data_IF_293695714930
#
_entry.id   IF_293695714930
#
_cell.length_a   1.000
_cell.length_b   1.000
_cell.length_c   1.000
_cell.angle_alpha   90.00
_cell.angle_beta   90.00
_cell.angle_gamma   90.00
#
_symmetry.space_group_name_H-M   'P 1'
#
loop_
_entity.id
_entity.type
_entity.pdbx_description
1 polymer ?
#
# COMPACT_ATOMS: atom_id res chain seq x y z
N UNK A 1 31.63 -18.94 3.14
CA UNK A 1 30.37 -18.95 3.20
C UNK A 1 29.88 -19.08 4.40
N UNK A 2 30.62 -19.80 5.44
CA UNK A 2 29.69 -19.86 7.03
C UNK A 2 29.93 -18.24 7.49
N UNK A 3 31.04 -17.31 7.13
CA UNK A 3 31.02 -15.72 7.01
C UNK A 3 29.81 -15.29 6.94
N UNK A 4 29.70 -15.40 5.34
CA UNK A 4 28.85 -14.68 4.80
C UNK A 4 27.45 -15.12 5.27
N UNK A 5 27.02 -16.71 5.62
CA UNK A 5 25.87 -17.14 6.26
C UNK A 5 25.29 -16.24 7.69
N UNK A 6 26.49 -15.94 8.40
CA UNK A 6 26.43 -15.43 9.61
C UNK A 6 25.87 -13.99 9.47
N UNK A 7 26.83 -12.90 8.48
CA UNK A 7 26.90 -11.89 8.05
C UNK A 7 25.42 -11.26 7.44
N UNK A 8 24.25 -12.68 6.46
CA UNK A 8 23.20 -12.52 6.37
C UNK A 8 22.71 -13.07 7.41
N UNK A 9 22.30 -13.14 8.73
CA UNK A 9 21.58 -13.58 9.23
C UNK A 9 21.07 -12.42 10.10
N UNK A 10 22.29 -11.66 10.28
CA UNK A 10 22.57 -10.20 11.31
C UNK A 10 22.46 -9.26 10.50
N UNK A 11 21.67 -9.33 9.10
CA UNK A 11 21.56 -8.09 7.87
C UNK A 11 20.28 -7.51 8.97
N UNK A 12 20.89 -6.32 8.89
CA UNK A 12 19.85 -4.61 8.70
C UNK A 12 20.10 -3.54 7.85
N UNK A 13 19.58 -2.93 7.85
CA UNK A 13 19.67 -1.51 6.90
C UNK A 13 20.68 -0.70 7.38
N UNK A 14 22.12 -1.33 8.33
CA UNK A 14 23.09 -0.49 8.77
C UNK A 14 24.49 -0.61 7.54
N UNK A 15 24.86 0.40 7.16
CA UNK A 15 25.90 0.67 6.13
C UNK A 15 26.84 -0.43 6.55
N UNK A 16 27.32 -0.60 7.50
CA UNK A 16 28.24 -1.57 8.01
C UNK A 16 27.67 -3.10 8.18
N UNK A 17 26.63 -3.63 8.22
CA UNK A 17 25.93 -4.67 7.97
C UNK A 17 25.68 -5.06 6.71
N UNK A 18 25.24 -4.02 5.36
CA UNK A 18 25.32 -3.80 4.16
C UNK A 18 25.93 -4.17 3.36
N UNK A 19 27.52 -4.00 4.06
CA UNK A 19 28.75 -3.96 3.25
C UNK A 19 30.04 -5.18 4.24
N UNK A 20 29.32 -5.68 4.57
CA UNK A 20 30.06 -7.11 5.05
C UNK A 20 29.59 -7.94 4.45
N UNK A 21 27.96 -8.55 4.43
CA UNK A 21 27.64 -9.29 2.68
C UNK A 21 28.08 -8.84 1.94
N UNK A 22 27.92 -7.85 1.12
CA UNK A 22 28.04 -7.34 -0.15
C UNK A 22 29.94 -7.53 -0.68
N UNK A 23 30.69 -7.16 0.74
CA UNK A 23 32.06 -7.10 0.38
C UNK A 23 32.24 -9.37 0.46
N UNK A 24 32.02 -9.69 1.16
CA UNK A 24 32.05 -10.95 0.62
C UNK A 24 31.51 -11.47 -0.24
N UNK A 25 30.50 -11.38 -1.24
CA UNK A 25 29.91 -11.64 -2.49
C UNK A 25 31.20 -10.76 -3.45
N UNK A 26 31.79 -9.44 -3.28
CA UNK A 26 32.52 -9.08 -4.18
C UNK A 26 33.79 -9.40 -4.41
N UNK A 27 34.45 -9.98 -2.99
CA UNK A 27 35.21 -11.04 -2.71
C UNK A 27 35.21 -11.96 -3.74
N UNK A 28 34.04 -12.90 -3.62
CA UNK A 28 34.25 -13.85 -4.48
C UNK A 28 34.23 -13.85 -6.16
N UNK A 29 33.68 -12.51 -6.26
CA UNK A 29 33.26 -11.80 -7.75
C UNK A 29 34.87 -11.67 -8.17
N UNK A 30 35.54 -11.41 -7.12
CA UNK A 30 37.44 -11.13 -7.35
C UNK A 30 37.85 -12.58 -7.57
N UNK A 31 37.70 -13.60 -7.23
CA UNK A 31 38.07 -14.94 -7.14
C UNK A 31 37.56 -15.04 -8.73
N UNK A 32 36.47 -15.15 -9.38
CA UNK A 32 35.62 -15.85 -10.03
C UNK A 32 35.47 -16.98 -10.22
N UNK A 33 34.46 -17.26 -8.96
CA UNK A 33 34.10 -18.35 -8.34
C UNK A 33 32.45 -18.91 -8.52
N UNK A 34 32.50 -19.19 -9.70
CA UNK A 34 31.03 -18.86 -10.30
C UNK A 34 29.51 -19.78 -9.60
N UNK A 35 30.31 -20.84 -9.31
CA UNK A 35 29.38 -21.82 -8.58
C UNK A 35 29.24 -21.35 -6.80
N UNK A 36 30.60 -20.81 -6.49
CA UNK A 36 30.09 -20.19 -4.69
C UNK A 36 28.87 -18.72 -5.07
N UNK A 37 29.34 -18.42 -6.22
CA UNK A 37 28.18 -17.40 -6.63
C UNK A 37 26.85 -17.24 -6.62
N UNK A 38 26.77 -18.36 -7.25
CA UNK A 38 25.41 -18.45 -7.32
C UNK A 38 24.38 -19.17 -6.02
N UNK A 39 25.45 -20.32 -5.38
CA UNK A 39 25.25 -20.63 -3.75
C UNK A 39 24.91 -19.63 -3.11
N UNK A 40 26.10 -18.03 -3.20
CA UNK A 40 25.64 -17.08 -2.17
C UNK A 40 24.27 -16.43 -2.59
N UNK A 41 24.02 -16.03 -3.78
CA UNK A 41 22.57 -16.00 -4.47
C UNK A 41 21.62 -16.17 -4.34
N UNK A 42 21.43 -17.58 -4.22
CA UNK A 42 20.57 -18.67 -3.50
C UNK A 42 19.89 -18.70 -2.29
N UNK A 43 21.35 -18.44 -1.69
CA UNK A 43 21.15 -18.10 0.02
C UNK A 43 20.88 -17.02 0.20
N UNK A 44 20.35 -15.98 -0.28
CA UNK A 44 20.58 -14.59 -0.29
C UNK A 44 18.30 -14.28 -0.20
N UNK A 45 18.02 -15.19 -1.58
CA UNK A 45 17.18 -15.22 -1.94
C UNK A 45 16.31 -16.29 -1.52
N UNK A 46 16.54 -17.07 -0.84
CA UNK A 46 16.07 -17.84 0.08
C UNK A 46 15.81 -17.28 1.56
N UNK A 47 16.83 -16.50 1.81
CA UNK A 47 17.05 -15.63 3.27
C UNK A 47 15.68 -14.71 2.87
N UNK A 48 15.78 -13.93 2.01
CA UNK A 48 14.56 -12.77 2.04
C UNK A 48 13.46 -13.63 1.92
N UNK A 49 13.54 -14.85 1.20
CA UNK A 49 11.67 -15.19 1.43
C UNK A 49 11.22 -15.88 2.63
N UNK A 50 12.53 -16.71 3.31
CA UNK A 50 12.35 -16.59 4.78
C UNK A 50 12.12 -15.58 5.89
N UNK A 51 12.67 -14.66 5.41
CA UNK A 51 12.26 -13.58 6.50
C UNK A 51 10.90 -12.99 6.81
N UNK A 52 11.02 -12.55 8.23
CA UNK A 52 9.91 -12.24 8.99
C UNK A 52 9.15 -10.86 8.19
N UNK A 53 8.25 -10.19 9.28
CA UNK A 53 7.38 -9.09 8.82
C UNK A 53 8.19 -8.00 10.05
N UNK A 54 8.85 -8.07 11.14
CA UNK A 54 10.03 -7.64 11.44
C UNK A 54 11.74 -7.42 11.04
N UNK A 55 12.11 -8.10 9.92
CA UNK A 55 12.65 -8.23 9.40
C UNK A 55 12.76 -7.15 8.80
N UNK A 56 13.83 -6.15 8.63
CA UNK A 56 14.08 -5.11 7.37
C UNK A 56 14.73 -5.49 6.00
N UNK A 57 13.98 -5.63 5.62
CA UNK A 57 13.76 -6.41 4.12
C UNK A 57 14.44 -6.01 2.73
N UNK A 58 14.14 -4.68 2.96
CA UNK A 58 14.84 -3.26 2.13
C UNK A 58 16.24 -3.52 2.17
N UNK A 59 17.19 -3.97 3.16
CA UNK A 59 18.49 -4.15 3.58
C UNK A 59 18.78 -5.08 2.49
N UNK A 60 18.19 -6.32 2.11
CA UNK A 60 18.78 -7.33 1.11
C UNK A 60 18.42 -6.18 -0.21
N UNK A 61 17.75 -5.42 -0.65
CA UNK A 61 17.62 -4.43 -1.87
C UNK A 61 19.19 -3.69 -1.61
N UNK A 62 19.33 -3.03 -0.12
CA UNK A 62 20.34 -2.01 -0.88
C UNK A 62 21.35 -3.14 -0.59
N UNK A 63 22.20 -4.69 -0.05
CA UNK A 63 23.21 -5.14 -0.43
C UNK A 63 22.85 -5.82 -1.73
N UNK A 64 22.25 -5.74 -2.58
CA UNK A 64 22.30 -6.11 -3.80
C UNK A 64 22.74 -4.47 -4.69
N UNK A 65 22.00 -3.42 -4.73
CA UNK A 65 22.54 -2.30 -4.75
C UNK A 65 23.99 -2.08 -4.82
N UNK A 66 24.93 -2.35 -3.45
CA UNK A 66 25.90 -2.14 -3.16
C UNK A 66 26.61 -3.01 -4.26
N UNK A 67 26.37 -4.09 -3.99
CA UNK A 67 27.13 -5.38 -5.05
C UNK A 67 27.03 -4.90 -6.85
N UNK A 68 26.01 -3.93 -7.13
CA UNK A 68 25.98 -3.77 -8.84
C UNK A 68 26.45 -2.29 -8.45
N UNK A 69 26.86 -1.76 -7.48
CA UNK A 69 27.28 -0.40 -8.09
C UNK A 69 28.87 -0.89 -7.86
N UNK A 70 29.12 -1.47 -7.14
CA UNK A 70 31.01 -1.42 -7.11
C UNK A 70 31.28 -2.39 -8.24
N UNK A 71 30.20 -3.79 -8.95
CA UNK A 71 30.69 -4.20 -9.79
C UNK A 71 30.50 -3.34 -11.19
N UNK A 72 29.62 -2.65 -11.75
CA UNK A 72 29.24 -1.74 -12.86
C UNK A 72 30.25 -0.52 -12.96
N UNK A 73 30.86 0.05 -11.49
CA UNK A 73 31.24 1.45 -11.80
C UNK A 73 32.51 1.31 -10.67
N UNK A 74 32.97 0.48 -10.00
CA UNK A 74 34.23 0.41 -8.93
C UNK A 74 35.56 -0.03 -10.12
N UNK A 75 36.44 0.31 -9.33
CA UNK A 75 37.96 0.34 -9.61
C UNK A 75 38.38 -1.31 -9.98
N UNK A 76 37.27 -2.38 -10.13
CA UNK A 76 37.38 -3.93 -10.63
C UNK A 76 38.11 -3.67 -11.86
N UNK A 77 39.58 -4.40 -11.95
CA UNK A 77 40.15 -5.06 -12.66
C UNK A 77 39.36 -5.51 -14.09
N UNK A 78 39.55 -5.21 -15.27
CA UNK A 78 38.38 -4.88 -16.34
C UNK A 78 38.04 -5.91 -16.86
N UNK A 79 38.51 -7.00 -17.20
CA UNK A 79 38.71 -8.78 -17.51
C UNK A 79 37.53 -9.45 -17.18
N UNK A 80 36.85 -9.78 -16.00
CA UNK A 80 36.07 -10.39 -16.20
C UNK A 80 34.53 -10.10 -16.33
N UNK A 81 33.64 -10.93 -16.63
CA UNK A 81 32.28 -10.99 -16.90
C UNK A 81 31.24 -11.02 -15.37
N UNK A 82 30.58 -9.89 -15.28
CA UNK A 82 30.17 -9.49 -13.64
C UNK A 82 29.40 -10.59 -12.95
N UNK A 83 29.41 -11.49 -12.48
CA UNK A 83 28.51 -13.26 -12.35
C UNK A 83 27.39 -12.55 -11.69
N UNK A 84 27.52 -11.71 -10.72
CA UNK A 84 26.22 -11.24 -10.01
C UNK A 84 25.68 -10.12 -10.16
N UNK A 85 26.04 -9.34 -11.37
CA UNK A 85 24.73 -8.52 -12.20
C UNK A 85 23.73 -9.65 -13.08
N UNK A 86 24.35 -10.53 -13.93
CA UNK A 86 23.49 -11.74 -14.16
C UNK A 86 22.57 -12.43 -13.50
N UNK A 87 23.18 -12.89 -12.32
CA UNK A 87 22.46 -13.49 -11.07
C UNK A 87 21.50 -13.13 -10.07
N UNK A 88 21.71 -11.76 -9.95
CA UNK A 88 20.90 -11.15 -9.10
C UNK A 88 19.43 -10.50 -10.05
N UNK A 89 19.61 -10.06 -11.51
CA UNK A 89 19.06 -9.65 -12.52
C UNK A 89 17.85 -10.70 -12.41
N UNK A 90 17.94 -11.92 -12.22
CA UNK A 90 16.99 -13.34 -12.68
C UNK A 90 16.34 -13.27 -10.87
N UNK A 91 16.53 -12.48 -9.86
CA UNK A 91 15.90 -12.53 -8.58
C UNK A 91 15.47 -11.27 -8.41
N UNK A 92 15.86 -10.18 -8.57
CA UNK A 92 15.45 -8.67 -8.42
C UNK A 92 13.87 -8.40 -8.51
N UNK A 93 12.87 -8.31 -9.20
CA UNK A 93 11.35 -8.24 -9.40
C UNK A 93 10.70 -9.60 -8.59
N UNK A 94 11.29 -10.61 -7.91
CA UNK A 94 10.64 -11.07 -7.20
C UNK A 94 11.50 -10.36 -5.54
N UNK A 95 12.40 -9.99 -5.51
CA UNK A 95 13.29 -9.19 -4.33
C UNK A 95 12.43 -7.89 -4.12
N UNK A 96 12.17 -7.49 -5.32
CA UNK A 96 11.35 -6.12 -4.81
C UNK A 96 9.86 -6.21 -4.60
N UNK A 97 9.44 -7.42 -5.10
CA UNK A 97 7.92 -7.96 -4.61
C UNK A 97 7.70 -8.22 -3.45
N UNK A 98 8.96 -8.95 -2.97
CA UNK A 98 8.79 -9.22 -1.49
C UNK A 98 9.23 -8.30 -0.22
N UNK A 99 9.95 -7.01 -0.96
CA UNK A 99 10.22 -6.11 0.31
C UNK A 99 9.33 -4.72 0.33
N UNK A 100 8.49 -4.55 -1.07
CA UNK A 100 7.42 -3.73 -0.97
C UNK A 100 5.96 -4.21 -0.44
N UNK A 101 6.24 -4.59 0.99
CA UNK A 101 5.00 -4.65 1.87
C UNK A 101 4.50 -3.98 2.82
N UNK A 102 5.12 -3.06 3.16
CA UNK A 102 5.06 -1.71 4.06
C UNK A 102 5.02 -0.07 2.89
N UNK A 103 4.17 1.36 3.42
CA UNK A 103 4.61 2.43 2.81
C UNK A 103 6.17 2.60 2.29
N UNK A 104 6.59 2.92 3.61
CA UNK A 104 7.83 3.03 3.79
C UNK A 104 8.85 2.01 3.03
N UNK A 105 9.17 1.09 3.02
CA UNK A 105 9.34 0.18 2.19
C UNK A 105 9.30 0.22 1.00
N UNK A 106 8.15 0.83 0.12
CA UNK A 106 7.73 0.90 -1.48
C UNK A 106 8.50 2.10 -1.60
N UNK A 107 8.35 3.56 -0.91
CA UNK A 107 9.28 5.02 -0.80
C UNK A 107 10.47 4.21 -1.05
N UNK A 108 11.56 3.76 -0.16
CA UNK A 108 12.85 3.25 -0.60
C UNK A 108 13.07 2.44 -1.63
N UNK A 109 12.27 1.59 -2.27
CA UNK A 109 12.28 0.92 -2.72
C UNK A 109 11.98 1.38 -4.66
N UNK A 110 11.22 2.02 -4.57
CA UNK A 110 10.62 3.46 -5.79
C UNK A 110 12.06 4.26 -5.83
N UNK A 111 12.77 5.25 -5.03
CA UNK A 111 13.79 5.76 -5.11
C UNK A 111 15.20 5.12 -5.29
N UNK A 112 15.15 3.49 -5.13
CA UNK A 112 16.25 2.67 -5.90
C UNK A 112 16.27 2.11 -7.29
N UNK A 113 15.34 2.28 -7.31
CA UNK A 113 14.22 1.85 -8.72
C UNK A 113 15.05 3.09 -9.70
N UNK A 114 14.65 4.62 -9.04
CA UNK A 114 14.88 5.87 -9.89
C UNK A 114 16.48 5.90 -10.14
N UNK A 115 17.38 5.40 -9.02
CA UNK A 115 18.62 5.18 -9.05
C UNK A 115 19.15 4.56 -10.00
N UNK A 116 18.64 3.26 -10.60
CA UNK A 116 19.06 2.62 -11.04
C UNK A 116 18.68 2.97 -12.51
N UNK A 117 17.95 3.58 -12.91
CA UNK A 117 17.26 4.13 -14.06
C UNK A 117 18.38 5.39 -14.53
N UNK A 118 18.33 6.44 -13.73
CA UNK A 118 19.43 7.31 -13.56
C UNK A 118 20.80 7.24 -13.88
N UNK A 119 21.19 6.11 -13.47
CA UNK A 119 22.49 5.34 -13.31
C UNK A 119 22.48 4.55 -14.46
N UNK A 120 21.50 4.12 -15.75
CA UNK A 120 21.95 3.48 -16.46
C UNK A 120 22.53 1.70 -15.67
N UNK A 121 21.72 1.55 -14.90
CA UNK A 121 22.25 -0.31 -14.31
C UNK A 121 21.51 -1.13 -15.12
N UNK A 122 20.19 -0.53 -15.58
CA UNK A 122 18.82 -1.31 -15.87
C UNK A 122 18.18 -0.74 -17.48
N UNK A 123 17.81 -1.54 -18.32
CA UNK A 123 17.26 -0.88 -19.00
C UNK A 123 15.64 -0.77 -18.44
N UNK A 124 15.19 0.30 -19.37
CA UNK A 124 13.90 1.09 -18.84
C UNK A 124 12.56 0.15 -18.86
N UNK A 125 12.66 -0.63 -19.70
CA UNK A 125 11.86 -2.08 -19.79
C UNK A 125 12.07 -2.99 -18.60
N UNK A 126 13.47 -3.35 -17.82
CA UNK A 126 13.36 -3.76 -16.66
C UNK A 126 13.49 -3.10 -15.53
N UNK A 127 13.40 -2.14 -15.42
CA UNK A 127 12.98 -0.77 -14.13
C UNK A 127 11.58 -1.19 -14.48
N UNK A 128 10.64 -1.03 -15.55
CA UNK A 128 9.07 -1.12 -15.56
C UNK A 128 8.84 -2.18 -15.22
N UNK A 129 9.04 -3.42 -15.44
CA UNK A 129 8.77 -4.69 -14.72
C UNK A 129 8.82 -4.55 -13.06
N UNK A 130 10.02 -4.19 -12.48
CA UNK A 130 10.27 -3.80 -10.89
C UNK A 130 9.37 -2.80 -10.64
N UNK A 131 9.01 -1.97 -11.39
CA UNK A 131 7.89 -1.02 -10.58
C UNK A 131 6.45 -1.17 -10.60
N UNK A 132 6.06 -1.93 -11.64
CA UNK A 132 5.01 -2.56 -11.28
C UNK A 132 4.76 -3.28 -10.12
N UNK A 133 5.92 -4.02 -9.63
CA UNK A 133 5.76 -4.74 -8.28
C UNK A 133 5.96 -4.05 -7.26
N UNK A 134 5.64 -2.82 -7.72
CA UNK A 134 6.20 -1.79 -5.86
C UNK A 134 4.61 -1.68 -5.62
N UNK A 135 3.59 -1.62 -6.74
CA UNK A 135 2.25 -0.93 -6.72
C UNK A 135 1.84 0.63 -6.77
N UNK A 136 3.36 1.51 -7.25
CA UNK A 136 3.06 2.37 -7.29
C UNK A 136 2.95 3.28 -8.47
N UNK A 137 2.12 4.59 -8.53
CA UNK A 137 1.76 5.23 -9.64
C UNK A 137 3.57 5.11 -10.60
N UNK A 138 2.83 5.27 -11.63
CA UNK A 138 4.34 5.15 -12.66
C UNK A 138 4.50 6.74 -12.87
N UNK A 139 6.61 6.46 -12.62
CA UNK A 139 6.75 7.90 -12.30
C UNK A 139 7.00 8.55 -14.50
N UNK A 140 7.09 9.72 -15.18
CA UNK A 140 6.86 10.01 -16.01
C UNK A 140 7.72 9.23 -16.85
N UNK A 141 9.06 9.10 -16.56
CA UNK A 141 10.42 8.80 -17.40
C UNK A 141 9.65 7.06 -17.50
N UNK A 142 8.75 6.25 -17.03
CA UNK A 142 8.49 4.99 -17.80
C UNK A 142 7.25 5.33 -18.13
N UNK A 143 6.49 6.49 -18.21
CA UNK A 143 4.66 6.54 -19.08
C UNK A 143 5.18 5.67 -20.42
N UNK A 144 5.88 6.27 -21.39
CA UNK A 144 6.15 6.48 -22.91
C UNK A 144 6.89 4.94 -22.82
N UNK A 145 7.44 4.10 -22.08
CA UNK A 145 8.04 2.59 -22.36
C UNK A 145 6.72 1.90 -21.86
N UNK A 146 5.87 2.29 -21.14
CA UNK A 146 4.35 1.36 -21.25
C UNK A 146 3.63 1.52 -22.07
N UNK A 147 3.68 2.65 -22.76
CA UNK A 147 2.86 2.58 -24.02
C UNK A 147 3.57 2.23 -25.17
N UNK A 148 4.50 2.11 -25.11
CA UNK A 148 5.45 0.98 -26.71
C UNK A 148 5.40 -0.42 -25.90
N UNK A 149 5.18 -0.76 -24.92
CA UNK A 149 5.03 -2.35 -24.44
C UNK A 149 3.50 -2.79 -24.44
N UNK A 150 2.37 -1.86 -24.68
CA UNK A 150 0.83 -2.06 -24.91
C UNK A 150 0.83 -2.17 -26.15
N UNK A 151 1.40 -1.14 -26.95
CA UNK A 151 0.93 -1.16 -28.55
C UNK A 151 1.69 -2.90 -29.30
N UNK A 152 2.99 -3.21 -28.35
CA UNK A 152 3.73 -3.81 -29.16
C UNK A 152 2.76 -5.36 -28.49
N UNK A 153 2.13 -5.67 -27.24
CA UNK A 153 0.73 -6.88 -26.85
C UNK A 153 0.12 -6.10 -27.78
N UNK A 154 -0.30 -5.05 -27.95
CA UNK A 154 -1.74 -5.43 -28.91
C UNK A 154 -1.61 -5.69 -30.50
N UNK A 155 -0.15 -5.49 -31.32
CA UNK A 155 -0.01 -6.08 -32.34
C UNK A 155 0.30 -7.75 -32.69
N UNK A 156 0.79 -8.34 -31.30
CA UNK A 156 0.63 -10.03 -31.36
C UNK A 156 -0.78 -10.49 -30.73
N UNK A 157 -1.49 -9.41 -30.16
CA UNK A 157 -3.09 -10.15 -30.03
C UNK A 157 -3.89 -10.27 -31.24
N UNK A 158 -3.52 -9.28 -32.21
CA UNK A 158 -4.50 -8.83 -33.40
C UNK A 158 -4.03 -10.16 -34.34
N UNK A 159 -2.99 -10.88 -34.37
CA UNK A 159 -3.01 -11.79 -35.44
C UNK A 159 -3.27 -13.43 -35.02
N UNK A 160 -4.07 -13.45 -33.53
CA UNK A 160 -4.25 -14.68 -33.32
C UNK A 160 -5.72 -14.52 -33.17
N UNK A 161 -6.72 -13.76 -33.01
CA UNK A 161 -8.36 -13.73 -32.96
C UNK A 161 -8.46 -14.41 -34.35
N UNK A 162 -8.31 -14.71 -35.36
CA UNK A 162 -9.05 -15.73 -36.39
C UNK A 162 -10.02 -16.29 -36.52
N UNK A 163 -9.41 -17.31 -35.39
CA UNK A 163 -9.96 -18.70 -35.47
C UNK A 163 -10.06 -18.99 -33.97
N UNK A 164 -10.63 -18.60 -32.78
CA UNK A 164 -10.86 -19.18 -31.64
C UNK A 164 -12.71 -19.09 -31.75
N UNK A 165 -13.13 -20.31 -31.34
CA UNK A 165 -14.34 -20.42 -31.31
C UNK A 165 -15.10 -20.01 -30.36
N UNK A 166 -16.03 -19.62 -30.08
CA UNK A 166 -16.45 -18.73 -28.76
C UNK A 166 -16.56 -20.05 -27.59
N UNK A 167 -16.23 -20.27 -26.35
CA UNK A 167 -16.19 -20.80 -25.36
C UNK A 167 -17.69 -20.21 -24.72
N UNK A 168 -18.19 -21.66 -24.50
CA UNK A 168 -19.71 -20.88 -23.76
C UNK A 168 -19.61 -20.28 -21.87
N UNK A 169 -19.86 -18.75 -21.99
CA UNK A 169 -20.06 -18.80 -20.37
C UNK A 169 -20.29 -19.01 -19.08
N UNK A 170 -19.19 -19.25 -19.00
CA UNK A 170 -18.78 -20.20 -17.73
C UNK A 170 -17.13 -19.68 -17.19
N UNK A 171 -16.59 -18.67 -17.82
CA UNK A 171 -15.64 -18.41 -17.00
C UNK A 171 -14.55 -16.43 -16.84
N UNK A 172 -15.72 -15.98 -16.81
CA UNK A 172 -15.65 -14.18 -16.86
C UNK A 172 -14.54 -14.02 -15.86
N UNK A 173 -14.38 -14.76 -15.01
CA UNK A 173 -13.50 -14.46 -13.87
C UNK A 173 -11.67 -14.18 -14.49
N UNK A 174 -11.76 -15.29 -14.96
CA UNK A 174 -10.18 -16.19 -15.26
C UNK A 174 -9.47 -15.03 -16.34
N UNK A 175 -10.23 -14.50 -17.04
CA UNK A 175 -9.63 -13.14 -18.46
C UNK A 175 -9.48 -12.55 -17.71
N UNK A 176 -9.97 -12.14 -16.73
CA UNK A 176 -9.87 -10.52 -16.22
C UNK A 176 -8.25 -10.54 -15.08
N UNK A 177 -7.88 -11.81 -14.26
CA UNK A 177 -7.20 -11.85 -13.76
C UNK A 177 -5.58 -11.29 -14.37
N UNK A 178 -5.16 -11.75 -15.65
CA UNK A 178 -3.99 -10.89 -16.40
C UNK A 178 -4.57 -9.67 -16.62
N UNK A 179 -5.46 -8.70 -16.59
CA UNK A 179 -5.22 -6.94 -16.67
C UNK A 179 -5.51 -6.37 -15.16
N UNK A 180 -5.38 -7.38 -14.52
CA UNK A 180 -5.45 -6.43 -12.88
C UNK A 180 -4.43 -6.53 -12.52
N UNK A 181 -4.01 -5.10 -11.80
CA UNK A 181 -2.42 -4.50 -11.76
C UNK A 181 -1.32 -5.83 -10.89
N UNK A 182 -1.94 -6.63 -10.46
CA UNK A 182 -1.52 -7.76 -8.60
C UNK A 182 -1.75 -8.70 -8.99
N UNK A 183 -0.85 -9.86 -8.73
CA UNK A 183 -0.97 -11.29 -8.28
C UNK A 183 -1.40 -11.36 -7.04
N UNK A 184 -1.60 -11.75 -6.11
CA UNK A 184 -2.17 -11.88 -4.94
C UNK A 184 -1.12 -13.16 -4.74
N UNK A 185 0.09 -12.77 -4.07
CA UNK A 185 1.06 -13.77 -3.81
C UNK A 185 0.27 -14.41 -2.50
N UNK A 186 0.48 -15.75 -2.57
CA UNK A 186 -0.42 -16.68 -1.45
C UNK A 186 0.11 -16.29 -0.25
N UNK A 187 -0.47 -16.15 0.68
CA UNK A 187 -1.13 -16.39 2.17
C UNK A 187 0.25 -15.73 3.38
N UNK A 188 0.25 -14.43 3.81
CA UNK A 188 0.62 -13.99 5.18
C UNK A 188 0.14 -14.78 6.21
N UNK A 189 1.70 -15.23 7.04
CA UNK A 189 1.34 -15.82 8.09
C UNK A 189 0.05 -15.26 9.34
N UNK A 190 0.10 -13.60 9.00
CA UNK A 190 -0.70 -13.06 10.01
C UNK A 190 -2.12 -13.29 9.34
N UNK A 191 -3.34 -13.25 9.53
CA UNK A 191 -4.45 -13.15 9.18
C UNK A 191 -5.18 -12.16 9.15
N UNK A 192 -4.57 -10.90 9.80
CA UNK A 192 -4.91 -9.87 9.28
C UNK A 192 -3.97 -9.07 8.85
N UNK A 193 -2.95 -9.13 8.05
CA UNK A 193 -2.21 -8.56 6.97
C UNK A 193 -2.40 -9.78 5.71
N UNK A 194 -3.05 -10.87 6.21
CA UNK A 194 -3.81 -11.44 4.31
C UNK A 194 -5.01 -10.87 4.24
N UNK A 195 -6.18 -10.59 4.98
CA UNK A 195 -7.49 -9.99 4.65
C UNK A 195 -6.69 -8.53 4.06
N UNK A 196 -5.90 -7.27 5.06
CA UNK A 196 -5.88 -5.85 4.30
C UNK A 196 -5.14 -6.28 2.87
N UNK A 197 -4.58 -7.15 2.46
CA UNK A 197 -3.96 -7.30 1.25
C UNK A 197 -4.57 -7.91 0.49
N UNK A 198 -5.79 -8.87 0.37
CA UNK A 198 -7.10 -8.67 0.11
C UNK A 198 -7.76 -7.40 -0.50
N UNK A 199 -7.89 -6.55 0.51
CA UNK A 199 -8.73 -5.51 0.82
C UNK A 199 -7.68 -4.16 -0.60
N UNK A 200 -6.80 -4.50 -0.22
CA UNK A 200 -5.80 -3.21 -1.02
C UNK A 200 -5.82 -4.01 -2.47
N UNK A 201 -5.65 -5.49 -3.04
CA UNK A 201 -6.35 -5.62 -4.02
C UNK A 201 -7.46 -5.26 -4.76
N UNK A 202 -8.36 -5.22 -3.79
CA UNK A 202 -10.12 -5.00 -4.23
C UNK A 202 -9.88 -3.63 -4.60
N UNK A 203 -9.25 -2.31 -3.50
CA UNK A 203 -9.41 -1.34 -4.12
C UNK A 203 -8.50 -0.92 -5.23
N UNK A 204 -7.53 -1.57 -5.74
CA UNK A 204 -6.71 -1.45 -6.64
C UNK A 204 -7.36 -1.89 -7.97
N UNK A 205 -7.94 -2.79 -8.04
CA UNK A 205 -8.94 -3.59 -8.94
C UNK A 205 -9.82 -2.60 -8.89
N UNK A 206 -10.49 -2.47 -8.54
CA UNK A 206 -12.16 -1.12 -8.36
C UNK A 206 -11.43 0.36 -8.87
N UNK A 207 -10.12 1.01 -8.60
CA UNK A 207 -10.09 2.12 -9.20
C UNK A 207 -9.25 1.95 -10.61
N UNK A 208 -8.69 0.60 -11.06
CA UNK A 208 -8.28 0.64 -12.10
C UNK A 208 -9.54 0.04 -13.21
N UNK A 209 -10.43 -0.80 -13.00
CA UNK A 209 -11.91 -0.66 -13.05
C UNK A 209 -12.80 0.63 -13.87
N UNK A 210 -12.62 1.46 -12.68
CA UNK A 210 -13.43 2.37 -12.32
C UNK A 210 -13.08 3.52 -13.60
N UNK A 211 -11.01 3.44 -13.75
CA UNK A 211 -10.65 4.08 -14.63
C UNK A 211 -10.95 4.11 -16.16
N UNK A 212 -10.53 2.28 -16.19
CA UNK A 212 -11.49 1.78 -18.20
C UNK A 212 -12.49 2.00 -18.39
N UNK A 213 -13.42 1.83 -17.28
CA UNK A 213 -15.03 2.18 -17.74
C UNK A 213 -15.24 3.77 -18.26
N UNK A 214 -14.23 4.73 -16.98
CA UNK A 214 -14.58 6.16 -17.44
C UNK A 214 -13.95 6.10 -19.11
N UNK A 215 -12.92 5.53 -18.89
CA UNK A 215 -12.13 5.99 -20.86
C UNK A 215 -13.07 5.42 -21.93
N UNK A 216 -13.49 4.19 -21.38
CA UNK A 216 -14.68 3.16 -22.36
C UNK A 216 -15.59 4.29 -23.10
N UNK A 217 -16.75 4.78 -21.42
CA UNK A 217 -17.89 5.30 -21.59
C UNK A 217 -17.19 6.63 -22.37
N UNK A 218 -16.63 7.62 -21.96
CA UNK A 218 -16.45 8.53 -22.39
C UNK A 218 -15.84 8.70 -24.31
N UNK A 219 -15.14 7.69 -24.42
CA UNK A 219 -15.19 7.27 -26.13
C UNK A 219 -16.26 6.82 -26.54
N UNK A 220 -17.27 6.37 -25.95
CA UNK A 220 -18.94 5.96 -26.53
C UNK A 220 -19.63 6.77 -26.65
N UNK A 221 -19.44 8.24 -25.75
CA UNK A 221 -20.10 9.10 -25.78
C UNK A 221 -19.62 9.56 -26.87
N UNK A 222 -18.28 10.06 -27.20
CA UNK A 222 -17.76 11.21 -28.18
C UNK A 222 -18.08 10.51 -29.32
N UNK A 223 -18.08 9.23 -29.79
CA UNK A 223 -18.18 8.53 -31.00
C UNK A 223 -19.77 8.59 -31.06
N UNK A 224 -20.70 8.26 -30.65
CA UNK A 224 -22.37 8.58 -30.65
C UNK A 224 -22.51 9.37 -30.80
N UNK A 225 -22.72 10.71 -29.67
CA UNK A 225 -22.82 12.00 -29.60
C UNK A 225 -22.55 12.87 -31.09
N UNK A 226 -21.63 12.38 -31.75
CA UNK A 226 -21.35 13.01 -32.69
C UNK A 226 -21.71 12.33 -34.26
N UNK A 227 -21.89 11.39 -33.96
CA UNK A 227 -22.81 10.74 -35.01
C UNK A 227 -24.58 10.46 -35.25
N UNK A 228 -24.79 10.44 -34.23
CA UNK A 228 -26.56 10.08 -33.99
C UNK A 228 -26.97 10.96 -33.15
N UNK A 229 -28.02 12.32 -33.72
CA UNK A 229 -28.22 13.21 -33.20
C UNK A 229 -29.67 13.12 -32.72
N UNK A 230 -30.35 12.10 -33.62
CA UNK A 230 -31.80 11.72 -33.53
C UNK A 230 -31.92 10.06 -34.21
N UNK A 231 -32.61 9.53 -33.36
CA UNK A 231 -33.25 8.47 -33.49
C UNK A 231 -33.46 7.70 -35.00
N UNK A 232 -33.67 8.88 -36.13
CA UNK A 232 -33.72 8.27 -37.56
C UNK A 232 -32.24 7.94 -37.88
N UNK A 233 -31.42 9.11 -37.33
CA UNK A 233 -30.05 8.72 -37.66
C UNK A 233 -29.07 7.43 -37.46
N UNK A 234 -29.59 6.58 -36.33
CA UNK A 234 -28.99 5.44 -36.09
C UNK A 234 -29.95 4.38 -37.07
N UNK A 235 -30.77 4.72 -37.55
CA UNK A 235 -31.93 3.70 -38.78
C UNK A 235 -31.29 3.82 -40.06
N UNK A 236 -30.51 5.09 -40.31
CA UNK A 236 -30.04 5.45 -41.41
C UNK A 236 -28.52 5.30 -41.54
N UNK A 237 -27.76 4.96 -40.40
CA UNK A 237 -26.07 3.99 -41.00
C UNK A 237 -26.37 2.26 -40.94
N UNK A 238 -25.92 2.54 -42.10
CA UNK A 238 -25.53 1.36 -42.79
C UNK A 238 -24.03 0.38 -42.75
N UNK A 239 -22.82 1.28 -42.47
CA UNK A 239 -22.31 1.58 -42.90
C UNK A 239 -21.36 1.23 -41.55
N UNK A 240 -21.33 1.95 -40.50
CA UNK A 240 -20.91 1.72 -38.67
C UNK A 240 -21.64 0.87 -38.06
N UNK A 241 -22.04 -0.47 -38.14
CA UNK A 241 -22.97 -1.40 -37.37
C UNK A 241 -23.19 -0.98 -36.08
N UNK A 242 -24.76 -0.80 -35.61
CA UNK A 242 -24.94 -0.77 -34.49
C UNK A 242 -24.89 -1.73 -33.78
N UNK A 243 -24.19 -2.91 -34.01
CA UNK A 243 -23.67 -4.08 -33.50
C UNK A 243 -22.36 -3.72 -32.76
N UNK A 244 -21.64 -3.15 -33.68
CA UNK A 244 -19.85 -2.40 -32.83
C UNK A 244 -20.76 -1.67 -31.75
N UNK A 245 -21.48 -0.58 -31.76
CA UNK A 245 -21.81 0.24 -30.72
C UNK A 245 -22.30 -0.36 -29.58
N UNK A 246 -23.67 -1.39 -29.91
CA UNK A 246 -24.04 -2.33 -28.55
C UNK A 246 -23.00 -3.30 -28.47
N UNK A 247 -22.15 -3.86 -28.69
CA UNK A 247 -21.12 -4.42 -28.55
C UNK A 247 -19.85 -4.08 -27.25
N UNK A 248 -19.70 -2.49 -27.79
CA UNK A 248 -18.83 -1.83 -26.73
C UNK A 248 -19.57 -1.18 -25.42
N UNK A 249 -21.04 -1.02 -25.33
CA UNK A 249 -21.75 -0.69 -25.15
C UNK A 249 -21.72 -1.97 -23.49
N UNK A 250 -22.20 -3.00 -24.00
CA UNK A 250 -22.29 -4.19 -23.81
C UNK A 250 -20.71 -4.71 -22.66
N UNK A 251 -19.69 -4.14 -23.21
CA UNK A 251 -18.31 -4.68 -22.66
C UNK A 251 -18.29 -3.63 -21.84
N UNK A 252 -18.54 -2.36 -21.55
CA UNK A 252 -18.56 -1.52 -20.68
C UNK A 252 -19.47 -2.05 -19.19
N UNK A 253 -20.24 -2.46 -19.84
CA UNK A 253 -21.32 -3.01 -18.68
C UNK A 253 -20.39 -4.49 -17.99
N UNK A 254 -19.90 -5.16 -19.02
CA UNK A 254 -19.10 -5.99 -18.15
C UNK A 254 -18.26 -5.76 -17.12
N UNK A 255 -17.36 -4.36 -17.83
CA UNK A 255 -16.24 -4.18 -16.56
C UNK A 255 -17.37 -3.68 -15.09
N UNK A 256 -18.52 -2.81 -15.05
CA UNK A 256 -19.46 -2.73 -14.30
C UNK A 256 -19.53 -3.74 -13.37
N UNK A 257 -20.68 -4.19 -13.66
CA UNK A 257 -20.55 -5.69 -13.34
C UNK A 257 -19.23 -6.19 -12.27
N UNK A 258 -17.92 -6.80 -12.72
CA UNK A 258 -17.39 -7.17 -12.22
C UNK A 258 -16.35 -6.39 -11.33
N UNK A 259 -16.93 -4.68 -11.42
CA UNK A 259 -15.98 -3.48 -10.27
C UNK A 259 -17.27 -4.10 -9.26
N UNK A 260 -18.55 -3.74 -9.45
CA UNK A 260 -19.76 -3.98 -8.40
C UNK A 260 -19.18 -5.42 -7.60
N UNK A 261 -18.87 -6.39 -8.59
CA UNK A 261 -18.67 -8.04 -7.34
C UNK A 261 -17.54 -7.34 -6.61
N UNK A 262 -16.44 -6.97 -6.90
CA UNK A 262 -15.66 -6.48 -6.02
C UNK A 262 -15.89 -5.28 -5.09
N UNK A 263 -16.73 -4.59 -5.12
CA UNK A 263 -17.32 -3.58 -4.19
C UNK A 263 -17.88 -4.29 -2.99
N UNK A 264 -18.62 -5.63 -3.69
CA UNK A 264 -19.42 -6.19 -2.88
C UNK A 264 -18.73 -6.89 -1.52
N UNK A 265 -17.56 -7.74 -2.32
CA UNK A 265 -17.28 -8.77 -1.82
C UNK A 265 -15.97 -7.97 -0.85
N UNK A 266 -15.60 -6.61 -0.92
CA UNK A 266 -14.95 -5.25 0.12
C UNK A 266 -15.31 -5.43 1.32
N UNK A 267 -16.92 -5.69 1.36
CA UNK A 267 -17.41 -5.51 2.78
C UNK A 267 -17.67 -6.90 3.34
N UNK A 268 -17.74 -7.65 2.24
CA UNK A 268 -17.43 -8.94 3.83
C UNK A 268 -15.77 -9.33 3.67
N UNK A 269 -14.37 -8.30 3.27
CA UNK A 269 -13.58 -8.42 3.52
C UNK A 269 -13.14 -7.27 4.95
N UNK A 270 -13.91 -6.34 5.03
CA UNK A 270 -14.34 -5.78 6.14
C UNK A 270 -14.24 -6.63 7.74
N UNK A 271 -15.52 -7.11 7.06
CA UNK A 271 -16.09 -7.66 8.28
C UNK A 271 -14.86 -9.09 8.76
N UNK A 272 -14.27 -9.97 7.81
CA UNK A 272 -12.95 -10.96 8.18
C UNK A 272 -11.85 -10.22 9.00
N UNK A 273 -11.69 -8.29 8.19
CA UNK A 273 -10.43 -8.03 9.32
C UNK A 273 -11.10 -7.74 10.65
N UNK A 274 -12.15 -7.39 11.10
CA UNK A 274 -12.83 -7.19 11.89
C UNK A 274 -12.69 -8.42 13.02
N UNK A 275 -13.06 -9.35 12.63
CA UNK A 275 -12.78 -10.83 13.27
C UNK A 275 -11.51 -11.19 13.71
N UNK A 276 -10.67 -10.92 12.49
CA UNK A 276 -9.19 -11.04 12.10
C UNK A 276 -8.28 -10.48 13.85
N UNK A 277 -8.39 -9.38 13.72
CA UNK A 277 -8.03 -8.35 14.79
C UNK A 277 -8.56 -8.63 16.02
N UNK A 278 -10.15 -9.15 16.00
CA UNK A 278 -10.33 -9.72 17.61
C UNK A 278 -9.78 -10.74 17.61
N UNK A 279 -9.33 -11.81 17.00
CA UNK A 279 -8.99 -13.02 17.44
C UNK A 279 -7.48 -12.73 17.59
N UNK A 280 -6.59 -11.64 17.23
CA UNK A 280 -5.23 -11.57 17.29
C UNK A 280 -4.95 -11.16 18.70
N UNK A 281 -5.84 -10.05 19.37
CA UNK A 281 -6.07 -9.48 20.50
C UNK A 281 -5.79 -10.53 21.46
N UNK A 282 -6.81 -11.27 21.20
CA UNK A 282 -7.69 -12.11 22.01
C UNK A 282 -6.04 -13.21 22.19
N UNK A 283 -5.32 -13.69 21.08
CA UNK A 283 -4.42 -14.54 21.29
C UNK A 283 -2.83 -13.71 21.87
N UNK A 284 -2.78 -12.29 22.01
CA UNK A 284 -1.61 -11.89 22.61
C UNK A 284 -1.81 -11.53 24.30
N UNK A 285 -3.31 -11.64 24.60
CA UNK A 285 -3.88 -11.25 25.84
C UNK A 285 -3.63 -12.77 26.59
N UNK A 286 -3.95 -13.94 25.77
CA UNK A 286 -3.49 -15.35 26.19
C UNK A 286 -2.02 -15.39 26.50
N UNK A 287 -1.16 -14.87 25.43
CA UNK A 287 0.68 -15.17 25.33
C UNK A 287 1.10 -14.07 26.77
N UNK A 288 0.44 -12.74 26.62
CA UNK A 288 0.70 -11.71 27.84
C UNK A 288 0.33 -12.63 29.44
N UNK A 289 -0.77 -13.21 29.66
CA UNK A 289 -0.54 -14.43 30.84
C UNK A 289 0.07 -15.08 30.74
N UNK A 290 0.76 -16.25 30.09
CA UNK A 290 1.21 -16.99 29.90
C UNK A 290 2.74 -16.72 30.37
N UNK A 291 3.30 -15.68 29.94
CA UNK A 291 4.26 -14.99 30.13
C UNK A 291 4.50 -14.28 31.49
N UNK A 292 3.35 -13.82 31.95
CA UNK A 292 3.53 -13.55 33.47
C UNK A 292 2.98 -14.84 34.21
N UNK A 293 2.75 -16.07 33.52
CA UNK A 293 2.34 -17.05 34.93
C UNK A 293 3.72 -17.73 35.09
N UNK A 294 4.57 -17.19 33.60
CA UNK A 294 5.75 -17.79 33.38
C UNK A 294 6.86 -17.27 34.34
N UNK A 295 6.89 -16.24 34.64
CA UNK A 295 7.60 -15.14 35.48
C UNK A 295 7.65 -15.29 37.09
N UNK A 296 6.02 -15.83 37.23
CA UNK A 296 5.75 -16.12 38.61
C UNK A 296 6.60 -17.35 39.18
N UNK A 297 6.80 -18.55 38.14
CA UNK A 297 7.46 -19.76 38.17
C UNK A 297 8.78 -19.07 38.54
N UNK A 298 9.24 -18.32 37.86
CA UNK A 298 10.19 -17.91 37.50
C UNK A 298 10.76 -17.69 39.41
N UNK A 299 10.17 -16.20 39.75
CA UNK A 299 10.00 -16.48 41.02
C UNK A 299 10.17 -17.02 42.46
N UNK A 300 9.23 -18.05 42.05
CA UNK A 300 8.59 -19.21 42.91
C UNK A 300 10.10 -20.33 42.70
N UNK A 301 10.77 -20.27 41.88
CA UNK A 301 11.46 -21.22 41.54
C UNK A 301 13.10 -20.45 42.52
N UNK A 302 13.00 -18.96 42.42
CA UNK A 302 14.56 -18.68 42.91
C UNK A 302 14.04 -18.67 44.98
N UNK A 303 13.06 -19.01 44.84
CA UNK A 303 12.95 -19.12 46.31
C UNK A 303 12.90 -20.91 47.11
N UNK A 304 12.93 -21.88 45.85
CA UNK A 304 12.85 -23.68 46.06
C UNK A 304 13.74 -24.22 46.27
N UNK A 305 15.45 -23.78 45.32
CA UNK A 305 16.29 -24.00 45.25
C UNK A 305 17.60 -23.68 46.90
N UNK A 306 17.49 -24.60 47.81
CA UNK A 306 18.61 -24.91 48.67
C UNK A 306 17.63 -24.92 50.20
N UNK A 307 18.15 -25.22 51.62
CA UNK A 307 16.99 -25.04 52.45
C UNK A 307 17.69 -23.47 53.21
N UNK A 308 16.76 -22.79 52.79
CA UNK A 308 17.47 -21.22 52.90
C UNK A 308 17.99 -20.56 54.45
N UNK A 309 17.50 -21.75 54.88
CA UNK A 309 17.19 -21.22 56.91
C UNK A 309 19.08 -21.65 57.11
N UNK A 310 19.44 -22.24 56.60
CA UNK A 310 20.41 -23.20 57.10
C UNK A 310 21.50 -22.68 56.56
N UNK A 311 21.67 -22.32 55.11
CA UNK A 311 22.19 -21.45 54.64
C UNK A 311 22.61 -19.89 55.14
N UNK A 312 21.70 -19.25 55.30
CA UNK A 312 21.20 -17.83 55.54
C UNK A 312 22.19 -18.21 57.11
N UNK A 313 22.12 -19.36 58.37
CA UNK A 313 22.21 -19.27 59.37
C UNK A 313 23.96 -19.16 58.85
N UNK A 314 24.53 -19.52 58.21
CA UNK A 314 26.60 -19.71 57.57
C UNK A 314 26.90 -19.01 57.35
N UNK A 315 26.10 -18.48 56.49
CA UNK A 315 26.85 -17.53 55.53
C UNK A 315 25.93 -15.74 55.41
N UNK A 316 25.26 -15.05 56.88
CA UNK A 316 24.71 -14.34 57.18
C UNK A 316 25.08 -12.58 56.62
N UNK A 317 26.29 -12.52 56.04
CA UNK A 317 27.04 -11.54 55.59
C UNK A 317 26.70 -11.61 54.04
N UNK A 318 26.81 -12.43 53.46
CA UNK A 318 26.17 -12.87 51.65
C UNK A 318 24.95 -12.52 51.53
N UNK A 319 24.34 -13.25 52.64
CA UNK A 319 22.95 -12.60 52.45
C UNK A 319 22.36 -11.62 52.82
N UNK A 320 23.28 -10.72 53.65
CA UNK A 320 22.37 -9.44 53.55
C UNK A 320 23.17 -8.53 52.57
N UNK A 321 24.34 -8.70 51.97
CA UNK A 321 25.12 -7.93 50.87
C UNK A 321 23.72 -8.42 49.77
N UNK A 322 23.75 -9.54 49.26
CA UNK A 322 22.89 -10.05 48.18
C UNK A 322 21.34 -9.13 48.37
N UNK A 323 20.80 -9.05 49.93
CA UNK A 323 19.53 -8.42 49.98
C UNK A 323 20.22 -6.87 49.67
N UNK A 324 20.85 -6.59 49.85
CA UNK A 324 21.75 -5.06 49.64
C UNK A 324 21.29 -4.98 48.58
N UNK A 325 22.28 -5.88 47.49
CA UNK A 325 22.73 -5.88 46.11
C UNK A 325 21.05 -5.67 45.55
N UNK A 326 19.97 -6.59 45.72
CA UNK A 326 18.91 -6.89 45.06
C UNK A 326 18.03 -5.93 45.39
N UNK A 327 17.98 -5.10 46.78
CA UNK A 327 17.48 -3.80 47.06
C UNK A 327 17.91 -2.60 45.79
N UNK A 328 18.99 -2.75 46.01
CA UNK A 328 20.15 -1.59 45.33
C UNK A 328 19.01 -1.69 42.97
N UNK A 329 18.91 -3.19 42.77
CA UNK A 329 18.76 -3.10 41.34
C UNK A 329 17.35 -2.66 41.64
N UNK A 330 16.72 -3.14 42.40
CA UNK A 330 15.37 -2.62 42.28
C UNK A 330 15.02 -1.42 42.54
N UNK A 331 15.82 -0.47 43.21
CA UNK A 331 15.91 1.36 43.22
C UNK A 331 16.19 1.60 42.23
N UNK A 332 17.28 0.53 41.51
CA UNK A 332 17.43 1.05 40.12
C UNK A 332 16.59 0.97 38.91
N UNK A 333 16.04 0.40 39.00
CA UNK A 333 14.09 -0.04 38.23
C UNK A 333 13.48 0.27 38.48
N UNK A 334 13.14 1.15 39.62
CA UNK A 334 12.03 1.91 39.66
C UNK A 334 12.37 3.00 39.23
N UNK A 335 13.71 3.98 39.34
CA UNK A 335 14.45 4.75 39.37
C UNK A 335 14.50 5.20 37.55
N UNK A 336 14.78 4.18 36.94
CA UNK A 336 14.68 4.45 35.44
C UNK A 336 13.01 4.30 34.95
N UNK A 337 12.25 3.40 35.77
CA UNK A 337 11.02 3.78 35.43
C UNK A 337 10.46 5.06 35.19
N UNK A 338 11.01 5.28 36.83
CA UNK A 338 10.33 7.02 36.81
C UNK A 338 10.89 7.86 35.56
N UNK A 339 11.98 8.32 35.10
CA UNK A 339 12.33 8.72 33.87
C UNK A 339 12.03 8.41 33.02
N UNK A 340 11.61 7.47 32.48
CA UNK A 340 10.67 6.91 31.47
C UNK A 340 9.47 7.41 31.58
N UNK A 341 8.68 7.59 32.58
CA UNK A 341 7.36 7.90 33.00
C UNK A 341 7.31 9.42 32.94
N UNK A 342 8.45 10.41 33.29
CA UNK A 342 8.92 12.00 33.24
C UNK A 342 8.91 12.49 31.84
N UNK A 343 9.65 11.52 31.38
CA UNK A 343 9.70 11.85 29.79
C UNK A 343 8.23 11.73 28.73
N UNK A 344 7.82 10.69 29.24
CA UNK A 344 6.87 10.34 28.38
C UNK A 344 5.51 11.52 28.48
N UNK A 345 5.75 11.95 29.64
CA UNK A 345 4.69 12.85 30.36
C UNK A 345 4.75 14.37 30.06
N UNK A 346 6.74 14.65 29.27
CA UNK A 346 7.04 15.57 29.30
C UNK A 346 6.55 15.87 27.72
N UNK A 347 6.83 14.33 26.75
CA UNK A 347 6.53 14.79 25.59
C UNK A 347 5.09 14.82 25.35
N UNK A 348 3.86 13.95 26.04
CA UNK A 348 2.23 14.22 26.01
C UNK A 348 2.14 15.82 26.16
N UNK A 349 2.80 16.44 26.93
CA UNK A 349 2.59 17.65 27.34
C UNK A 349 3.50 18.65 26.21
N UNK A 350 4.22 18.88 25.67
CA UNK A 350 4.93 19.10 24.68
C UNK A 350 3.61 18.99 23.17
N UNK A 351 3.31 17.44 22.87
CA UNK A 351 2.43 17.32 21.85
C UNK A 351 1.06 17.85 21.90
N UNK A 352 0.60 18.04 23.36
CA UNK A 352 -0.71 18.73 23.85
C UNK A 352 -0.44 20.05 23.46
N UNK A 353 0.58 20.67 23.91
CA UNK A 353 0.74 22.22 23.21
C UNK A 353 1.31 22.31 21.95
N UNK A 354 1.80 22.05 21.24
CA UNK A 354 2.02 21.49 19.86
C UNK A 354 0.53 21.27 18.85
N UNK A 355 -0.36 20.63 19.56
CA UNK A 355 -1.59 20.01 18.70
C UNK A 355 -2.42 21.81 19.01
N UNK A 356 -2.23 22.42 20.04
CA UNK A 356 -3.20 23.21 20.26
C UNK A 356 -2.80 24.83 19.95
N UNK A 357 -1.25 24.83 19.47
CA UNK A 357 -0.69 26.09 18.74
C UNK A 357 -0.73 25.95 17.20
N UNK A 358 -0.98 24.53 16.95
CA UNK A 358 -1.64 24.25 16.11
C UNK A 358 -2.70 24.14 15.39
N UNK A 359 -3.76 23.80 16.21
CA UNK A 359 -5.22 24.67 16.35
C UNK A 359 -5.86 26.43 16.15
N UNK A 360 -4.82 26.64 16.89
CA UNK A 360 -4.83 28.29 16.99
C UNK A 360 -4.62 29.20 15.80
N UNK A 361 -2.96 28.00 14.81
CA UNK A 361 -2.88 28.74 13.68
C UNK A 361 -3.89 28.44 12.74
N UNK A 362 -4.22 27.08 12.76
CA UNK A 362 -5.88 26.51 11.64
C UNK A 362 -6.94 27.71 12.38
N UNK A 363 -7.23 28.28 13.59
CA UNK A 363 -8.48 29.08 13.87
C UNK A 363 -7.89 30.55 13.19
N UNK A 364 -6.67 31.12 13.31
CA UNK A 364 -6.22 32.31 12.71
C UNK A 364 -6.14 32.06 11.05
N UNK A 365 -5.57 31.25 10.41
CA UNK A 365 -5.89 31.32 9.20
C UNK A 365 -7.02 31.08 8.73
N UNK A 366 -8.34 30.34 9.17
CA UNK A 366 -9.62 30.45 9.36
C UNK A 366 -10.24 31.39 9.35
N UNK A 367 -9.84 32.22 10.09
CA UNK A 367 -10.42 33.53 10.53
C UNK A 367 -9.90 34.97 9.60
N UNK A 368 -8.58 34.42 9.06
CA UNK A 368 -8.00 35.53 8.23
C UNK A 368 -8.35 35.20 7.15
N UNK A 369 -8.60 34.28 6.48
CA UNK A 369 -9.00 33.66 4.85
C UNK A 369 -10.49 33.75 5.30
N UNK A 370 -11.47 33.45 6.20
CA UNK A 370 -12.85 33.89 5.91
C UNK A 370 -13.25 35.41 6.31
N UNK A 371 -12.34 36.33 6.57
CA UNK A 371 -12.58 37.91 6.65
C UNK A 371 -11.68 38.35 5.30
N UNK A 372 -10.53 37.90 4.47
CA UNK A 372 -10.20 38.18 3.28
C UNK A 372 -11.61 37.95 2.37
N UNK A 373 -11.75 36.75 2.37
CA UNK A 373 -13.14 36.12 1.38
C UNK A 373 -14.44 36.84 1.48
N UNK A 374 -14.86 36.84 2.66
CA UNK A 374 -15.83 38.34 3.27
C UNK A 374 -15.60 39.38 2.39
N UNK A 375 -14.74 40.17 2.70
CA UNK A 375 -13.93 41.42 2.07
C UNK A 375 -13.62 41.41 0.34
N UNK A 376 -13.52 40.53 -0.39
CA UNK A 376 -13.30 39.96 -1.89
C UNK A 376 -14.45 39.71 -2.20
N UNK A 377 -15.83 39.30 -1.58
CA UNK A 377 -17.24 38.85 -1.87
C UNK A 377 -17.73 40.33 -2.05
N UNK A 378 -17.42 40.85 -0.97
CA UNK A 378 -18.31 42.01 -0.40
C UNK A 378 -17.93 43.35 -1.74
N UNK A 379 -17.11 43.34 -1.62
CA UNK A 379 -16.13 44.18 -3.14
C UNK A 379 -16.88 43.99 -4.07
N UNK A 380 -16.85 42.34 -4.79
CA UNK A 380 -17.11 42.39 -6.05
C UNK A 380 -18.96 42.09 -5.63
N UNK A 381 -19.79 42.30 -4.76
CA UNK A 381 -20.85 42.72 -4.97
C UNK A 381 -21.57 44.23 -4.92
N UNK A 382 -20.56 45.32 -3.91
CA UNK A 382 -20.44 46.53 -4.41
C UNK A 382 -20.27 46.98 -5.96
N UNK A 383 -19.15 46.32 -6.51
CA UNK A 383 -18.96 47.15 -7.93
C UNK A 383 -19.96 46.00 -8.75
N UNK A 384 -20.93 45.94 -8.78
CA UNK A 384 -21.91 45.08 -10.03
C UNK A 384 -22.79 46.33 -10.00
N UNK A 385 -23.36 46.92 -11.21
CA UNK A 385 -24.55 47.52 -11.32
C UNK A 385 -25.79 46.82 -10.37
N UNK A 386 -26.54 47.52 -9.66
CA UNK A 386 -28.38 47.23 -9.18
C UNK A 386 -28.62 47.14 -10.51
N UNK A 387 -28.78 45.74 -11.15
CA UNK A 387 -30.06 45.28 -12.17
C UNK A 387 -31.37 45.32 -11.41
N UNK A 388 -31.83 46.23 -12.06
CA UNK A 388 -33.49 46.21 -11.49
C UNK A 388 -34.07 44.86 -11.64
N UNK A 389 -34.49 44.56 -10.54
CA UNK A 389 -35.65 43.20 -9.95
C UNK A 389 -36.43 43.22 -11.82
N UNK A 390 -36.10 42.43 -12.24
CA UNK A 390 -36.93 41.64 -13.38
C UNK A 390 -37.52 40.65 -12.55
N UNK A 391 -39.06 40.99 -12.21
CA UNK A 391 -39.93 39.96 -12.21
C UNK A 391 -39.88 38.69 -13.22
N UNK A 392 -38.94 37.22 -12.63
CA UNK A 392 -39.20 36.17 -12.96
C UNK A 392 -40.20 35.52 -12.19
N UNK A 393 -41.21 34.89 -12.79
CA UNK A 393 -42.16 34.51 -12.68
C UNK A 393 -41.88 33.29 -11.59
N UNK A 394 -42.68 32.95 -10.44
CA UNK A 394 -42.69 32.03 -9.74
C UNK A 394 -43.48 30.65 -10.14
N UNK A 395 -43.21 30.35 -11.34
CA UNK A 395 -44.07 28.99 -12.03
C UNK A 395 -43.15 27.74 -11.98
N UNK A 396 -41.75 28.14 -12.45
CA UNK A 396 -41.34 26.46 -12.43
C UNK A 396 -39.83 26.39 -11.33
N UNK A 397 -40.32 26.44 -9.91
CA UNK A 397 -39.46 25.64 -9.09
C UNK A 397 -39.62 24.39 -8.72
N UNK A 398 -38.71 23.64 -9.22
CA UNK A 398 -39.29 22.03 -8.41
C UNK A 398 -38.43 22.09 -7.40
N UNK A 399 -39.07 21.37 -6.06
CA UNK A 399 -38.30 20.96 -5.24
C UNK A 399 -38.52 19.31 -4.86
N UNK A 400 -37.41 18.59 -4.77
CA UNK A 400 -37.20 17.47 -3.87
C UNK A 400 -38.57 16.67 -3.09
N UNK A 401 -39.43 15.80 -3.23
CA UNK A 401 -40.41 15.30 -2.24
C UNK A 401 -39.46 14.02 -1.74
N UNK A 402 -39.21 13.64 -0.28
CA UNK A 402 -38.87 12.88 0.34
C UNK A 402 -39.07 11.42 0.43
N UNK A 403 -40.35 11.37 -0.11
CA UNK A 403 -41.85 10.48 0.06
C UNK A 403 -41.93 10.29 -1.22
N UNK A 404 -41.74 10.71 -2.49
CA UNK A 404 -41.86 10.33 -3.56
C UNK A 404 -40.70 10.00 -4.24
N UNK A 405 -39.87 10.33 -4.24
CA UNK A 405 -38.39 10.64 -5.01
C UNK A 405 -38.62 11.07 -6.07
N UNK A 406 -38.82 12.13 -6.11
CA UNK A 406 -39.43 12.92 -7.51
C UNK A 406 -39.18 14.25 -6.79
N UNK A 407 -39.13 14.83 -8.28
CA UNK A 407 -38.77 16.31 -8.57
C UNK A 407 -40.66 16.87 -8.90
N UNK A 408 -40.97 17.54 -7.88
CA UNK A 408 -42.64 17.98 -7.39
C UNK A 408 -42.55 19.87 -7.94
N UNK A 409 -43.41 20.62 -8.92
CA UNK A 409 -43.22 21.83 -8.47
C UNK A 409 -43.63 22.74 -7.01
N UNK A 410 -43.48 23.40 -6.61
CA UNK A 410 -43.27 23.58 -5.32
C UNK A 410 -45.04 24.49 -5.02
N UNK A 411 -46.06 24.47 -6.13
CA UNK A 411 -47.71 24.79 -5.75
C UNK A 411 -47.87 23.52 -5.33
N UNK A 412 -47.43 22.49 -5.91
CA UNK A 412 -48.57 21.02 -5.55
C UNK A 412 -48.13 21.35 -4.10
N UNK A 413 -46.97 21.43 -3.46
CA UNK A 413 -46.85 21.21 -1.89
C UNK A 413 -47.66 22.31 -1.06
N UNK A 414 -48.66 22.98 -1.84
CA UNK A 414 -49.47 23.78 -1.04
C UNK A 414 -50.62 23.54 -0.48
N UNK A 415 -50.72 22.79 -1.76
CA UNK A 415 -52.30 22.21 -1.87
C UNK A 415 -52.70 20.45 -1.42
N UNK A 416 -51.39 19.98 -1.02
CA UNK A 416 -51.74 18.48 -0.67
C UNK A 416 -51.88 18.82 1.10
N UNK A 417 -51.27 19.98 1.56
CA UNK A 417 -51.25 20.33 3.28
C UNK A 417 -52.74 19.81 3.94
N UNK A 418 -53.31 20.98 3.18
CA UNK A 418 -54.63 21.02 3.69
C UNK A 418 -55.55 19.90 3.86
N UNK A 419 -55.59 18.50 2.92
CA UNK A 419 -56.47 17.55 2.83
C UNK A 419 -55.95 16.41 4.10
N UNK A 420 -54.78 16.90 5.08
CA UNK A 420 -54.59 16.04 5.75
C UNK A 420 -55.33 16.33 7.50
N UNK A 421 -55.30 17.42 7.52
CA UNK A 421 -55.96 18.53 8.59
C UNK A 421 -57.52 17.62 8.68
N UNK A 422 -58.16 17.33 8.01
CA UNK A 422 -60.05 16.87 8.05
C UNK A 422 -60.07 15.17 8.17
N UNK A 423 -59.10 14.45 8.19
CA UNK A 423 -59.02 13.19 8.56
C UNK A 423 -58.25 12.29 9.63
#
# INVERSE_FOLDING_TARGET
MDEFLADLRELDETQERVEAVSDGMLRVQRLGDTLKAQEMIESWIQALRASGFQSERVAFLYVANHVLQKTLFGDLEAQKTPVFVELLSQHLEEAVALVCNSPMDRQNVTRLLELWHEKKVFTDTKVLKMWRCTGEELPEFLKDVDRDTEIKQGENMDKDIDKEELPSNEDAGTELHHVLPMKLNSHSANPVLDVLKKIDHHKTAVRFLDQKIRQRHQFLMQDSVMRYQTAADLVADRATASSQIKARAEDCLRLVKVRNKLIHEMADLKTQLSEAIANMIDYEEEAATKIEQKLEQCDEIDLGLMDLTDHQKKFSEEWSQARFVSMERRKQREKIQRQKDEEIARLHHEAIAESAMHAMNLEADINFNSTSELQSLSKEFKDRPQEKDAKVDNENELVWNPIRKELVPLRSLNVDWEDWRDH
#
